data_IF_443972393524
#
_entry.id   IF_443972393524
#
_cell.length_a   1.000
_cell.length_b   1.000
_cell.length_c   1.000
_cell.angle_alpha   90.00
_cell.angle_beta   90.00
_cell.angle_gamma   90.00
#
_symmetry.space_group_name_H-M   'P 1'
#
loop_
_entity.id
_entity.type
_entity.pdbx_description
1 polymer ?
#
# COMPACT_ATOMS: atom_id res chain seq x y z
N UNK A 1 9.81 -18.25 -23.74
CA UNK A 1 9.48 -16.97 -23.94
C UNK A 1 9.18 -16.46 -22.94
N UNK A 2 10.60 -15.95 -22.14
CA UNK A 2 9.62 -15.42 -20.68
C UNK A 2 8.87 -13.91 -20.68
N UNK A 3 8.15 -13.82 -19.35
CA UNK A 3 7.56 -12.67 -19.74
C UNK A 3 6.06 -12.38 -19.75
N UNK A 4 5.37 -13.48 -18.99
CA UNK A 4 3.68 -13.63 -18.80
C UNK A 4 3.25 -12.04 -17.89
N UNK A 5 3.32 -11.30 -18.50
CA UNK A 5 2.98 -10.07 -17.46
C UNK A 5 2.20 -9.15 -18.91
N UNK A 6 0.97 -9.51 -19.25
CA UNK A 6 0.16 -8.68 -20.07
C UNK A 6 -0.38 -7.65 -19.79
N UNK A 7 -0.63 -6.18 -19.79
CA UNK A 7 -1.16 -5.17 -18.94
C UNK A 7 -1.99 -5.16 -18.21
N UNK A 8 -2.79 -6.09 -17.67
CA UNK A 8 -3.77 -6.27 -16.75
C UNK A 8 -3.92 -5.81 -15.56
N UNK A 9 -4.49 -4.81 -15.25
CA UNK A 9 -5.23 -4.14 -14.27
C UNK A 9 -3.87 -4.11 -12.74
N UNK A 10 -3.42 -3.09 -12.58
CA UNK A 10 -2.25 -3.83 -11.24
C UNK A 10 -3.09 -4.40 -10.34
N UNK A 11 -2.87 -5.45 -9.50
CA UNK A 11 -3.52 -6.66 -8.93
C UNK A 11 -3.53 -5.86 -7.29
N UNK A 12 -4.36 -6.34 -6.72
CA UNK A 12 -4.39 -5.73 -5.31
C UNK A 12 -2.90 -6.86 -4.54
N UNK A 13 -2.47 -6.25 -3.26
CA UNK A 13 -0.93 -7.27 -2.64
C UNK A 13 -1.43 -7.91 -1.59
N UNK A 14 -2.96 -8.02 -1.49
CA UNK A 14 -3.57 -9.15 -0.42
C UNK A 14 -3.17 -10.67 -0.85
N UNK A 15 -2.88 -11.30 -0.16
CA UNK A 15 -2.52 -12.49 -0.86
C UNK A 15 -3.70 -13.27 -0.89
N UNK A 16 -3.71 -13.75 -2.20
CA UNK A 16 -4.82 -15.00 -2.68
C UNK A 16 -5.86 -13.44 -3.36
N UNK A 17 -5.82 -12.36 -3.40
CA UNK A 17 -7.07 -11.80 -3.84
C UNK A 17 -5.99 -11.62 -5.47
N UNK A 18 -7.24 -11.76 -6.25
CA UNK A 18 -6.76 -11.38 -7.77
C UNK A 18 -7.57 -10.35 -8.30
N UNK A 19 -8.45 -9.12 -7.53
CA UNK A 19 -9.11 -8.31 -7.54
C UNK A 19 -8.17 -7.29 -8.16
N UNK A 20 -8.76 -6.31 -9.41
CA UNK A 20 -7.61 -4.87 -9.47
C UNK A 20 -7.72 -3.91 -8.48
N UNK A 21 -6.56 -3.37 -8.05
CA UNK A 21 -6.00 -2.36 -7.49
C UNK A 21 -6.65 -1.39 -8.19
N UNK A 22 -7.65 -0.69 -6.82
CA UNK A 22 -7.75 0.84 -6.97
C UNK A 22 -7.27 1.77 -6.82
N UNK A 23 -6.51 1.69 -5.17
CA UNK A 23 -6.06 2.48 -3.71
C UNK A 23 -4.48 1.67 -3.85
N UNK A 24 -3.92 2.97 -3.54
CA UNK A 24 -2.59 2.65 -2.75
C UNK A 24 -2.54 3.07 -1.53
N UNK A 25 -1.88 1.91 -0.84
CA UNK A 25 -1.87 1.68 0.65
C UNK A 25 -0.41 2.01 0.67
N UNK A 26 0.34 3.49 1.11
CA UNK A 26 1.43 3.69 1.09
C UNK A 26 2.16 3.86 3.13
N UNK A 27 2.78 3.20 3.11
CA UNK A 27 3.14 3.10 4.35
C UNK A 27 4.67 3.00 4.88
N UNK A 28 4.96 3.41 6.25
CA UNK A 28 6.75 3.00 6.75
C UNK A 28 6.63 2.30 7.60
N UNK A 29 7.59 1.20 8.01
CA UNK A 29 7.94 0.77 9.41
C UNK A 29 9.27 1.68 10.06
N UNK A 30 8.77 2.33 10.91
CA UNK A 30 9.24 3.70 12.13
C UNK A 30 10.52 2.77 12.67
N UNK A 31 10.16 1.40 12.92
CA UNK A 31 11.37 0.91 13.31
C UNK A 31 12.57 0.39 12.78
N UNK A 32 12.29 0.32 11.41
CA UNK A 32 13.64 -0.07 10.71
C UNK A 32 14.12 0.86 9.91
N UNK A 33 13.59 1.79 9.31
CA UNK A 33 13.23 2.98 7.97
C UNK A 33 13.21 4.38 8.34
N UNK A 34 14.20 5.17 8.05
CA UNK A 34 14.00 6.86 8.42
C UNK A 34 12.42 7.13 7.37
N UNK A 35 12.22 8.62 7.74
CA UNK A 35 10.99 9.31 7.19
C UNK A 35 10.66 9.41 5.17
N UNK A 36 12.44 9.46 4.75
CA UNK A 36 12.89 9.07 3.57
C UNK A 36 12.20 7.85 2.84
N UNK A 37 11.99 6.35 3.73
CA UNK A 37 12.05 5.27 2.96
C UNK A 37 10.18 4.75 3.43
N UNK A 38 9.49 4.96 2.07
CA UNK A 38 8.08 4.07 1.94
C UNK A 38 8.29 2.85 1.70
N UNK A 39 6.98 2.58 1.57
CA UNK A 39 6.56 0.73 1.04
C UNK A 39 5.00 1.50 0.32
N UNK A 40 5.07 1.32 -0.30
CA UNK A 40 3.16 0.77 -1.24
C UNK A 40 2.74 -0.86 -1.62
N UNK A 41 1.71 -0.83 -0.96
CA UNK A 41 1.06 -1.77 -1.20
C UNK A 41 -0.26 -1.66 -2.45
N UNK A 42 -0.67 -2.35 -3.15
CA UNK A 42 -2.13 -1.91 -3.94
C UNK A 42 -3.44 -2.47 -3.97
N UNK A 43 -4.55 -1.93 -3.32
CA UNK A 43 -5.81 -2.64 -2.70
C UNK A 43 -7.18 -2.31 -3.87
N UNK A 44 -7.59 -3.68 -3.78
CA UNK A 44 -8.77 -3.30 -4.24
C UNK A 44 -9.79 -2.76 -3.01
N UNK A 45 -11.29 -2.44 -3.53
CA UNK A 45 -11.90 -1.78 -2.43
C UNK A 45 -12.32 -2.10 -1.30
N UNK A 46 -12.16 -3.93 -1.34
CA UNK A 46 -12.50 -4.74 -0.52
C UNK A 46 -11.42 -4.54 0.17
N UNK A 47 -10.30 -4.40 0.24
CA UNK A 47 -8.99 -5.03 0.75
C UNK A 47 -8.26 -3.78 1.65
N UNK A 48 -8.19 -2.57 0.56
CA UNK A 48 -8.12 -1.18 1.47
C UNK A 48 -8.14 -0.66 2.68
N UNK A 49 -9.45 -1.39 3.11
CA UNK A 49 -9.30 -0.87 4.84
C UNK A 49 -8.94 -2.36 5.78
N UNK A 50 -8.92 -3.47 5.29
CA UNK A 50 -8.16 -4.38 6.23
C UNK A 50 -6.39 -4.33 6.23
N UNK A 51 -6.20 -3.61 4.85
CA UNK A 51 -4.64 -3.46 4.63
C UNK A 51 -4.18 -2.47 6.05
N UNK A 52 -5.37 -1.02 5.94
CA UNK A 52 -4.65 -0.34 6.55
C UNK A 52 -4.78 0.01 8.12
N UNK A 53 -5.70 -1.00 8.57
CA UNK A 53 -6.06 -1.60 9.70
C UNK A 53 -5.18 -2.74 10.08
N UNK A 54 -4.29 -3.53 9.59
CA UNK A 54 -3.38 -4.06 9.66
C UNK A 54 -2.30 -3.50 10.09
N UNK A 55 -1.66 -1.85 9.66
CA UNK A 55 -0.46 -1.42 9.40
C UNK A 55 -1.02 -0.27 11.01
N UNK A 56 -2.25 -0.07 10.93
CA UNK A 56 -2.38 1.00 12.15
C UNK A 56 -2.22 0.35 13.74
N UNK A 57 -2.63 -0.95 13.38
CA UNK A 57 -2.74 -2.18 14.50
C UNK A 57 -1.18 -2.17 15.25
N UNK A 58 -0.49 -2.07 14.59
CA UNK A 58 1.20 -2.10 14.59
C UNK A 58 1.83 -0.41 14.84
N UNK A 59 0.90 0.32 14.93
CA UNK A 59 1.28 1.76 14.78
C UNK A 59 2.07 1.77 13.97
N UNK A 60 2.03 1.46 12.79
CA UNK A 60 3.10 2.27 11.44
C UNK A 60 2.14 3.36 10.56
N UNK A 61 2.90 4.55 10.33
CA UNK A 61 2.31 5.44 9.47
C UNK A 61 1.46 5.14 7.99
N UNK A 62 0.69 5.11 7.99
CA UNK A 62 -0.41 4.77 7.06
C UNK A 62 -1.16 5.60 6.31
N UNK A 63 -1.05 6.06 4.45
CA UNK A 63 -2.45 6.82 4.16
C UNK A 63 -2.55 6.15 2.69
N UNK A 64 -3.66 5.62 2.40
CA UNK A 64 -4.65 4.95 1.40
C UNK A 64 -4.96 6.72 0.42
N UNK A 65 -4.63 6.54 -0.73
CA UNK A 65 -4.59 7.58 -1.71
C UNK A 65 -5.16 6.20 -2.82
N UNK A 66 -6.78 7.25 -3.39
CA UNK A 66 -7.33 6.59 -4.58
C UNK A 66 -6.36 6.40 -6.41
N UNK A 67 -6.20 5.81 -6.66
CA UNK A 67 -5.57 5.24 -7.76
C UNK A 67 -4.18 4.56 -7.40
N UNK A 68 -3.46 4.19 -8.36
CA UNK A 68 -2.11 3.05 -8.41
C UNK A 68 -0.91 4.45 -8.62
N UNK A 69 -0.52 4.32 -7.61
CA UNK A 69 0.73 5.80 -7.46
C UNK A 69 1.97 4.84 -6.55
N UNK A 70 3.00 5.33 -6.99
CA UNK A 70 4.53 4.67 -6.44
C UNK A 70 4.73 5.38 -4.76
N UNK A 71 4.38 6.39 -4.55
CA UNK A 71 3.99 6.90 -3.43
C UNK A 71 4.92 7.94 -3.12
N UNK A 72 5.44 8.13 -4.05
CA UNK A 72 6.49 9.53 -4.00
C UNK A 72 5.59 10.12 -3.60
N UNK A 73 5.74 11.46 -2.83
CA UNK A 73 5.41 13.17 -2.65
C UNK A 73 4.55 13.21 -1.37
N UNK A 74 4.07 11.65 -1.20
CA UNK A 74 2.77 11.00 -0.09
C UNK A 74 3.03 11.40 1.31
N UNK A 75 2.96 12.64 1.93
CA UNK A 75 2.90 12.45 3.67
C UNK A 75 3.02 11.47 4.32
N UNK A 76 3.05 10.86 5.25
CA UNK A 76 2.77 9.45 5.90
C UNK A 76 2.33 10.75 6.95
N UNK A 77 1.51 10.21 8.43
CA UNK A 77 1.48 10.83 9.52
C UNK A 77 2.59 10.52 10.19
N UNK A 78 2.17 10.74 11.43
CA UNK A 78 2.71 10.72 12.57
C UNK A 78 2.04 10.07 13.43
N UNK A 79 2.67 8.77 13.66
CA UNK A 79 1.74 7.80 14.79
C UNK A 79 2.12 8.82 15.90
N UNK A 80 0.56 8.55 16.52
CA UNK A 80 0.39 9.19 18.14
C UNK A 80 0.87 7.55 18.87
N UNK A 81 1.75 7.62 19.71
CA UNK A 81 1.76 6.60 20.77
C UNK A 81 0.78 6.18 21.41
#
# INVERSE_FOLDING_TARGET
>A
MIFGFSPDSPQCSRAGCTADARSSVVWRNPRIHGPERRKVWLACDEHAPYLREFLTSRAFPVTVVDGVVDGSGIELPEVSA
#
